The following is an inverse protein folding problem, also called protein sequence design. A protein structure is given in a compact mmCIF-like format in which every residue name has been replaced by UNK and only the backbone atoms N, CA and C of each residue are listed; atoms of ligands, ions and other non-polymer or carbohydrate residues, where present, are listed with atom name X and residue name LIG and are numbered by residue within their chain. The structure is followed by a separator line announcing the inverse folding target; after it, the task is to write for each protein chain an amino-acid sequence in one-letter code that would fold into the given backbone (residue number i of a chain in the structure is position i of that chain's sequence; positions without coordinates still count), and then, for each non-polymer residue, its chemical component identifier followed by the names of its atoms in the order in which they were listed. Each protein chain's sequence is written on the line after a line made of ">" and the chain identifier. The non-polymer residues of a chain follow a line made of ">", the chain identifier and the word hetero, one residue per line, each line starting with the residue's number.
data_IF_028870837642
#
_entry.id   IF_028870837642
#
_cell.length_a   1.000
_cell.length_b   1.000
_cell.length_c   1.000
_cell.angle_alpha   90.00
_cell.angle_beta   90.00
_cell.angle_gamma   90.00
#
_symmetry.space_group_name_H-M   'P 1'
#
loop_
_entity.id
_entity.type
_entity.pdbx_description
1 polymer ?
#
# COMPACT_ATOMS: atom_id res chain seq x y z
N UNK A 1 -55.17 35.06 -1.71
CA UNK A 1 -54.69 33.56 -1.56
C UNK A 1 -52.96 33.33 -1.87
N UNK A 2 -52.46 34.30 -1.89
CA UNK A 2 -50.67 34.22 -2.64
C UNK A 2 -49.62 34.91 -1.33
N UNK A 3 -50.11 35.23 0.09
CA UNK A 3 -48.56 35.49 0.74
C UNK A 3 -48.38 35.13 1.76
N UNK A 4 -49.37 34.00 2.21
CA UNK A 4 -49.00 33.19 3.73
C UNK A 4 -48.03 32.05 3.30
N UNK A 5 -47.92 31.63 2.02
CA UNK A 5 -47.11 30.00 1.99
C UNK A 5 -45.69 31.01 2.13
N UNK A 6 -45.19 31.79 2.21
CA UNK A 6 -43.88 33.09 2.26
C UNK A 6 -43.29 32.79 3.47
N UNK A 7 -43.83 32.74 4.50
CA UNK A 7 -43.79 32.98 6.08
C UNK A 7 -43.55 31.48 6.63
N UNK A 8 -43.79 30.40 6.61
CA UNK A 8 -43.26 28.87 7.14
C UNK A 8 -42.23 28.43 6.57
N UNK A 9 -41.77 28.64 5.08
CA UNK A 9 -40.79 28.62 4.84
C UNK A 9 -39.37 28.90 5.32
N UNK A 10 -39.97 30.17 6.07
CA UNK A 10 -38.37 30.83 6.66
C UNK A 10 -38.18 30.24 8.28
N UNK A 11 -39.15 29.77 8.97
CA UNK A 11 -38.87 28.72 10.48
C UNK A 11 -38.21 27.32 10.31
N UNK A 12 -37.88 26.80 9.30
CA UNK A 12 -37.28 25.55 9.23
C UNK A 12 -35.81 25.24 9.12
N UNK A 13 -35.15 26.27 9.21
CA UNK A 13 -33.61 26.49 8.95
C UNK A 13 -33.34 26.64 10.45
N UNK A 14 -33.18 26.47 11.38
CA UNK A 14 -31.93 27.22 12.53
C UNK A 14 -32.53 25.28 13.19
N UNK A 15 -31.95 23.85 12.75
CA UNK A 15 -31.74 23.13 13.66
C UNK A 15 -30.47 22.73 13.32
N UNK A 16 -29.57 22.77 14.72
CA UNK A 16 -27.92 22.54 14.85
C UNK A 16 -27.66 21.46 13.60
N UNK A 17 -26.80 22.19 12.88
CA UNK A 17 -25.78 21.50 11.48
C UNK A 17 -24.55 21.05 12.78
N UNK A 18 -24.49 19.74 12.57
CA UNK A 18 -22.81 19.23 13.43
C UNK A 18 -22.38 19.82 12.12
N UNK A 19 -21.16 20.28 12.54
CA UNK A 19 -19.80 20.51 11.50
C UNK A 19 -19.81 19.18 10.78
N UNK A 20 -19.42 18.56 9.10
CA UNK A 20 -18.90 18.12 9.07
C UNK A 20 -17.99 17.24 9.28
N UNK A 21 -17.94 16.09 9.93
CA UNK A 21 -16.30 15.66 10.18
C UNK A 21 -15.21 15.63 9.16
N UNK A 22 -14.67 16.39 8.86
CA UNK A 22 -13.66 16.79 8.02
C UNK A 22 -12.91 15.11 7.81
N UNK A 23 -13.49 14.41 6.13
CA UNK A 23 -12.71 13.60 5.80
C UNK A 23 -10.91 13.64 5.81
N UNK A 24 -10.38 12.79 5.97
CA UNK A 24 -8.74 12.56 6.37
C UNK A 24 -7.99 12.67 5.16
N UNK A 25 -8.80 12.78 4.10
CA UNK A 25 -7.86 13.12 3.07
C UNK A 25 -8.02 14.65 2.35
N UNK A 26 -7.19 15.46 3.29
CA UNK A 26 -6.39 16.97 3.01
C UNK A 26 -5.15 17.21 2.85
N UNK A 27 -4.44 16.89 1.42
CA UNK A 27 -3.26 17.67 1.20
C UNK A 27 -2.97 18.99 2.02
N UNK A 28 -2.13 19.39 2.93
CA UNK A 28 -1.68 20.42 3.67
C UNK A 28 -1.65 21.21 2.88
N UNK A 29 -2.70 22.49 2.58
CA UNK A 29 -2.72 23.85 1.90
C UNK A 29 -1.56 24.67 2.61
N UNK A 30 -0.69 25.70 2.39
CA UNK A 30 0.03 26.77 2.61
C UNK A 30 -0.35 27.89 1.92
N UNK A 31 0.04 29.51 1.89
CA UNK A 31 0.06 30.32 1.31
C UNK A 31 0.97 30.08 0.75
N UNK A 32 1.75 29.56 0.01
CA UNK A 32 2.59 29.08 -0.92
C UNK A 32 1.54 27.97 -2.37
N UNK A 33 0.57 27.49 -1.63
CA UNK A 33 -0.20 26.45 -2.46
C UNK A 33 -0.45 24.95 -1.78
N UNK A 34 -0.53 24.38 -2.58
CA UNK A 34 -1.04 22.59 -1.65
C UNK A 34 0.37 22.02 -1.87
N UNK A 35 0.37 21.47 -0.50
CA UNK A 35 1.84 20.64 -0.43
C UNK A 35 1.38 19.44 -0.86
N UNK A 36 2.36 18.84 -1.91
CA UNK A 36 1.89 17.23 -2.90
C UNK A 36 2.87 16.54 -2.07
N UNK A 37 3.91 16.79 -2.02
CA UNK A 37 5.03 15.97 -1.10
C UNK A 37 5.14 16.76 0.84
N UNK A 38 5.70 16.65 1.43
CA UNK A 38 6.05 17.15 2.72
C UNK A 38 7.67 15.64 3.28
N UNK A 39 8.76 16.36 3.42
CA UNK A 39 9.94 16.02 4.23
C UNK A 39 9.90 14.01 4.09
N UNK A 40 10.04 14.11 2.51
CA UNK A 40 10.32 13.16 1.84
C UNK A 40 12.03 12.90 2.05
N UNK A 41 12.33 11.74 2.69
CA UNK A 41 13.69 11.35 2.87
C UNK A 41 13.67 9.99 2.83
N UNK A 42 14.83 9.43 1.77
CA UNK A 42 15.10 8.26 1.32
C UNK A 42 16.08 8.16 0.75
N UNK A 43 17.04 7.03 1.02
CA UNK A 43 18.22 6.75 0.62
C UNK A 43 18.08 4.91 -0.13
N UNK A 44 18.39 4.69 -1.16
CA UNK A 44 18.22 4.05 -1.77
C UNK A 44 19.38 3.03 -2.39
N UNK A 45 19.51 1.71 -2.38
CA UNK A 45 20.56 1.34 -3.17
C UNK A 45 20.91 0.91 -3.99
N UNK A 46 21.84 0.61 -4.59
CA UNK A 46 22.10 -0.01 -6.23
C UNK A 46 21.31 -1.29 -6.11
N UNK A 47 20.30 -1.09 -7.48
CA UNK A 47 19.68 -1.90 -7.58
C UNK A 47 18.59 -2.64 -6.97
N UNK A 48 17.79 -2.08 -5.83
CA UNK A 48 17.20 -2.28 -4.55
C UNK A 48 15.58 -1.32 -5.64
N UNK A 49 14.61 -2.73 -5.20
CA UNK A 49 13.45 -2.20 -5.93
C UNK A 49 12.35 -1.55 -4.30
N UNK A 50 11.95 -0.79 -4.63
CA UNK A 50 11.63 0.30 -4.29
C UNK A 50 9.79 0.61 -3.90
N UNK A 51 8.99 0.28 -3.76
CA UNK A 51 7.43 0.52 -3.56
C UNK A 51 7.03 1.55 -2.64
N UNK A 52 6.44 3.11 -3.75
CA UNK A 52 5.53 3.61 -2.95
C UNK A 52 4.09 2.91 -2.95
N UNK A 53 3.56 3.19 -1.63
CA UNK A 53 1.66 2.46 -1.80
C UNK A 53 1.63 3.87 -0.90
N UNK A 54 0.26 3.37 -0.93
CA UNK A 54 -0.67 4.58 -0.06
C UNK A 54 -1.90 5.13 -1.02
N UNK A 55 -2.94 5.65 -0.36
CA UNK A 55 -4.55 6.60 -1.37
C UNK A 55 -3.82 6.65 -2.06
N UNK A 56 -5.26 7.08 -3.10
CA UNK A 56 -5.54 7.79 -3.73
C UNK A 56 -4.80 9.58 -3.69
N UNK A 57 -4.38 9.83 -4.25
CA UNK A 57 -3.78 11.24 -4.46
C UNK A 57 -2.73 11.80 -3.18
N UNK A 58 -2.14 10.64 -2.11
CA UNK A 58 -0.90 11.09 -1.38
C UNK A 58 0.07 11.07 -1.69
N UNK A 59 0.48 12.05 -3.22
CA UNK A 59 1.67 12.05 -3.69
C UNK A 59 2.29 11.43 -4.26
N UNK A 60 2.31 9.55 -4.55
CA UNK A 60 3.16 8.93 -5.15
C UNK A 60 3.82 9.42 -6.36
N UNK A 61 2.85 9.43 -7.40
CA UNK A 61 3.03 9.87 -8.96
C UNK A 61 3.71 11.28 -8.94
N UNK A 62 3.05 12.05 -7.98
CA UNK A 62 3.69 13.78 -8.06
C UNK A 62 5.50 13.31 -7.52
N UNK A 63 5.84 11.77 -6.11
CA UNK A 63 7.18 12.40 -6.03
C UNK A 63 7.73 10.97 -7.26
N UNK A 64 7.70 10.45 -7.88
CA UNK A 64 7.91 9.56 -9.09
C UNK A 64 8.25 10.64 -10.05
N UNK A 65 7.23 11.62 -10.63
CA UNK A 65 7.64 12.70 -11.04
C UNK A 65 8.44 13.80 -10.93
N UNK A 66 8.76 14.04 -9.64
CA UNK A 66 9.92 14.47 -9.65
C UNK A 66 11.17 14.04 -9.60
N UNK A 67 11.23 12.67 -9.43
CA UNK A 67 12.36 11.59 -9.63
C UNK A 67 12.73 11.89 -11.31
N UNK A 68 11.88 11.71 -11.95
CA UNK A 68 11.90 11.34 -13.45
C UNK A 68 12.77 13.23 -14.04
N UNK A 69 12.37 13.85 -13.38
CA UNK A 69 12.34 15.75 -13.80
C UNK A 69 11.28 16.19 -14.16
N UNK A 70 10.17 15.55 -14.60
CA UNK A 70 8.51 15.66 -14.71
C UNK A 70 8.10 16.80 -13.93
N UNK A 71 8.14 17.34 -12.69
CA UNK A 71 7.96 17.97 -11.52
C UNK A 71 9.11 18.87 -11.17
N UNK A 72 9.06 19.91 -10.88
CA UNK A 72 9.81 20.81 -10.23
C UNK A 72 10.22 20.37 -8.97
N UNK A 73 11.02 20.24 -8.29
CA UNK A 73 11.45 19.89 -6.57
C UNK A 73 11.55 21.57 -6.20
N UNK A 74 10.28 21.98 -5.28
CA UNK A 74 10.12 23.28 -4.50
C UNK A 74 11.28 23.48 -3.43
N UNK A 75 11.90 21.90 -3.16
CA UNK A 75 13.05 22.37 -1.53
C UNK A 75 13.23 20.76 -1.59
N UNK A 76 15.00 20.74 -1.03
CA UNK A 76 15.31 19.95 -0.75
C UNK A 76 15.82 19.22 -2.42
N UNK A 77 16.96 17.83 -1.99
CA UNK A 77 17.94 17.78 -2.79
C UNK A 77 17.46 16.58 -3.71
N UNK A 78 17.28 16.13 -4.67
CA UNK A 78 17.33 14.50 -5.44
C UNK A 78 19.05 14.51 -5.86
N UNK A 79 19.45 13.08 -5.47
CA UNK A 79 21.22 12.50 -5.98
C UNK A 79 21.00 11.26 -6.12
N UNK A 80 21.82 11.07 -7.77
CA UNK A 80 21.66 10.10 -8.14
C UNK A 80 23.29 9.65 -8.19
N UNK A 81 24.49 9.00 -7.79
CA UNK A 81 25.15 8.36 -7.96
C UNK A 81 26.43 9.53 -7.18
N UNK A 82 25.52 10.22 -6.02
CA UNK A 82 26.32 11.71 -5.48
C UNK A 82 25.86 12.64 -6.11
N UNK A 83 25.58 12.78 -8.29
CA UNK A 83 25.12 13.71 -8.67
C UNK A 83 23.92 14.39 -7.87
N UNK A 84 23.91 15.77 -8.34
CA UNK A 84 22.72 16.52 -8.26
C UNK A 84 21.87 16.61 -9.23
N UNK A 85 20.46 16.47 -9.20
CA UNK A 85 19.88 16.16 -10.10
C UNK A 85 18.49 17.25 -10.34
N UNK A 86 18.48 17.99 -9.23
CA UNK A 86 17.03 18.66 -9.77
C UNK A 86 17.07 19.51 -11.01
N UNK A 87 17.90 20.30 -11.39
CA UNK A 87 18.21 21.01 -12.56
C UNK A 87 18.54 20.22 -13.76
N UNK A 88 18.57 19.06 -13.77
CA UNK A 88 19.42 18.15 -14.94
C UNK A 88 17.69 17.43 -15.54
N UNK A 89 18.06 18.21 -16.84
CA UNK A 89 16.31 18.06 -17.98
C UNK A 89 16.08 15.98 -17.57
N UNK A 90 14.96 15.83 -17.99
CA UNK A 90 14.65 14.40 -17.22
C UNK A 90 15.44 13.47 -18.92
N UNK A 91 15.54 13.98 -20.03
CA UNK A 91 16.37 13.35 -20.62
C UNK A 91 17.72 12.54 -20.87
N UNK A 92 18.29 13.32 -19.75
CA UNK A 92 20.03 13.54 -19.44
C UNK A 92 19.83 12.73 -18.08
N UNK A 93 19.25 12.54 -17.61
CA UNK A 93 19.14 11.76 -15.88
C UNK A 93 19.18 10.12 -15.92
N UNK A 94 19.54 9.49 -17.31
CA UNK A 94 19.37 8.10 -17.44
C UNK A 94 18.96 7.07 -16.79
N UNK A 95 17.79 7.77 -16.36
CA UNK A 95 16.12 7.40 -16.28
C UNK A 95 15.24 6.75 -17.14
N UNK A 96 14.57 5.69 -17.56
CA UNK A 96 13.34 5.47 -18.09
C UNK A 96 12.30 5.43 -17.17
N UNK A 97 11.28 5.69 -18.04
CA UNK A 97 9.37 5.61 -17.09
C UNK A 97 8.40 5.01 -18.04
N UNK A 98 8.11 3.73 -17.29
CA UNK A 98 6.72 3.33 -17.84
C UNK A 98 5.59 4.03 -17.02
N UNK A 99 4.61 4.70 -17.88
CA UNK A 99 3.46 5.20 -17.80
C UNK A 99 2.05 4.29 -17.09
N UNK A 100 1.09 4.49 -16.24
CA UNK A 100 -0.33 4.09 -16.34
C UNK A 100 -0.68 3.81 -17.44
N UNK A 101 -0.59 4.82 -18.81
CA UNK A 101 -1.33 3.95 -19.66
C UNK A 101 -0.37 3.59 -20.86
N UNK A 102 0.63 3.50 -20.33
CA UNK A 102 1.41 2.40 -21.49
C UNK A 102 2.16 3.50 -22.35
N UNK A 103 1.73 4.67 -22.61
CA UNK A 103 2.13 5.80 -23.64
C UNK A 103 2.75 5.53 -24.78
N UNK A 104 2.32 4.35 -25.10
CA UNK A 104 2.76 3.90 -26.92
C UNK A 104 2.52 4.69 -27.53
N UNK A 105 3.47 5.14 -28.64
CA UNK A 105 2.92 5.50 -30.11
C UNK A 105 2.25 4.91 -30.80
N UNK A 106 0.57 5.30 -31.63
CA UNK A 106 0.08 3.96 -31.89
C UNK A 106 0.06 3.95 -33.43
N UNK A 107 0.93 4.76 -34.38
CA UNK A 107 1.02 5.11 -35.83
C UNK A 107 2.30 3.77 -35.90
N UNK A 108 3.40 3.28 -34.68
CA UNK A 108 4.37 2.46 -34.82
C UNK A 108 3.72 0.93 -34.17
N UNK A 109 4.83 0.82 -35.05
CA UNK A 109 5.20 -0.88 -34.47
C UNK A 109 5.57 -1.14 -33.62
N UNK A 110 5.47 -2.52 -32.73
CA UNK A 110 5.78 -2.42 -31.82
C UNK A 110 7.26 -2.89 -31.78
N UNK A 111 8.35 -3.27 -32.48
CA UNK A 111 9.62 -2.68 -33.03
C UNK A 111 9.86 -1.48 -32.98
N UNK A 112 9.18 -0.57 -33.67
CA UNK A 112 9.62 1.13 -33.94
C UNK A 112 9.71 1.84 -32.54
N UNK A 113 8.15 1.57 -32.03
CA UNK A 113 8.28 1.55 -29.92
C UNK A 113 9.51 1.16 -29.54
N UNK A 114 9.98 0.04 -29.79
CA UNK A 114 11.16 -0.38 -29.06
C UNK A 114 12.43 0.24 -29.18
N UNK A 115 12.81 0.64 -30.74
CA UNK A 115 13.50 1.19 -31.68
C UNK A 115 13.81 2.59 -31.27
N UNK A 116 12.69 3.31 -31.15
CA UNK A 116 12.63 4.95 -30.84
C UNK A 116 13.44 5.83 -29.92
N UNK A 117 13.44 5.12 -28.60
CA UNK A 117 14.37 5.71 -27.33
C UNK A 117 15.84 5.68 -27.80
N UNK A 118 15.92 4.43 -29.24
CA UNK A 118 18.00 4.31 -29.30
C UNK A 118 17.82 5.43 -30.62
N UNK A 119 16.90 5.11 -31.41
CA UNK A 119 17.04 6.29 -32.39
C UNK A 119 17.49 8.15 -32.25
N UNK A 120 16.84 7.93 -30.94
CA UNK A 120 16.78 9.69 -30.36
C UNK A 120 18.18 9.86 -29.70
N UNK A 121 18.87 8.47 -29.21
CA UNK A 121 20.16 8.64 -28.74
C UNK A 121 21.38 8.44 -29.91
N UNK A 122 20.96 7.86 -31.02
CA UNK A 122 21.62 7.87 -32.17
C UNK A 122 22.45 6.83 -32.41
N UNK A 123 21.92 5.41 -31.73
CA UNK A 123 22.90 4.68 -31.76
C UNK A 123 23.14 3.74 -32.54
N UNK A 124 23.76 2.91 -32.99
CA UNK A 124 24.30 2.18 -34.52
C UNK A 124 23.10 1.06 -34.69
N UNK A 125 22.52 0.82 -36.28
CA UNK A 125 21.74 -0.14 -36.26
C UNK A 125 21.79 -1.54 -35.73
N UNK A 126 22.80 -2.15 -35.64
CA UNK A 126 23.52 -3.49 -35.40
C UNK A 126 23.16 -3.50 -33.89
N UNK A 127 23.42 -2.46 -32.76
CA UNK A 127 23.00 -2.56 -31.58
C UNK A 127 22.11 -2.46 -31.10
N UNK A 128 21.09 -1.42 -31.57
CA UNK A 128 19.49 -1.36 -31.96
C UNK A 128 18.88 -2.36 -32.42
N UNK A 129 19.32 -3.38 -33.01
CA UNK A 129 18.76 -4.66 -33.03
C UNK A 129 18.93 -5.56 -32.12
N UNK A 130 20.03 -6.15 -31.61
CA UNK A 130 20.59 -6.68 -30.55
C UNK A 130 19.77 -6.39 -29.46
N UNK A 131 19.50 -4.89 -28.51
CA UNK A 131 18.95 -4.07 -27.87
C UNK A 131 17.23 -4.30 -27.92
N UNK A 132 16.82 -4.62 -29.39
CA UNK A 132 15.42 -4.58 -29.43
C UNK A 132 15.10 -6.17 -29.54
N UNK A 133 15.62 -6.74 -29.74
CA UNK A 133 15.50 -8.52 -29.65
C UNK A 133 15.81 -8.97 -28.43
N UNK A 134 16.88 -8.41 -27.66
CA UNK A 134 17.05 -8.83 -26.37
C UNK A 134 15.64 -8.60 -25.17
N UNK A 135 15.36 -7.39 -25.41
CA UNK A 135 13.92 -6.91 -24.87
C UNK A 135 13.05 -7.65 -25.42
N UNK A 136 12.61 -8.18 -26.48
CA UNK A 136 11.31 -8.68 -26.87
C UNK A 136 11.62 -10.04 -26.18
N UNK A 137 12.25 -10.93 -26.39
CA UNK A 137 12.76 -12.33 -26.35
C UNK A 137 12.05 -12.53 -24.61
N UNK A 138 13.02 -11.20 -23.58
CA UNK A 138 12.82 -11.29 -22.17
C UNK A 138 11.15 -10.55 -21.90
N UNK A 139 10.71 -10.24 -22.90
CA UNK A 139 8.98 -9.68 -22.22
C UNK A 139 7.84 -10.77 -23.02
N UNK A 140 8.82 -11.38 -24.09
CA UNK A 140 8.32 -12.65 -24.71
C UNK A 140 6.96 -11.72 -25.80
N UNK A 141 7.94 -11.39 -26.15
CA UNK A 141 6.99 -10.49 -27.18
C UNK A 141 7.22 -10.12 -28.99
N UNK A 142 8.60 -11.00 -29.10
CA UNK A 142 8.95 -11.45 -29.86
C UNK A 142 7.91 -11.88 -31.41
N UNK A 143 6.74 -12.36 -31.64
CA UNK A 143 5.91 -13.00 -32.09
C UNK A 143 4.86 -11.28 -32.63
N UNK A 144 5.46 -10.30 -31.56
CA UNK A 144 4.20 -9.22 -31.55
C UNK A 144 4.76 -8.11 -32.41
N UNK A 145 6.05 -8.02 -32.64
CA UNK A 145 7.01 -7.04 -33.12
C UNK A 145 6.77 -6.01 -34.61
N UNK A 146 5.69 -7.00 -35.69
CA UNK A 146 5.46 -6.09 -36.72
C UNK A 146 4.13 -5.67 -36.21
N UNK A 147 3.39 -5.90 -35.26
CA UNK A 147 2.08 -5.30 -34.92
C UNK A 147 1.96 -3.95 -34.71
N UNK A 148 0.92 -3.59 -34.55
CA UNK A 148 0.68 -1.91 -33.67
C UNK A 148 -0.44 -2.08 -32.36
N UNK A 149 -0.19 -0.84 -31.71
CA UNK A 149 -0.54 -1.04 -30.25
C UNK A 149 -1.96 -1.69 -30.01
N UNK A 150 -2.47 -0.90 -31.17
CA UNK A 150 -4.08 -1.68 -31.48
C UNK A 150 -4.57 -3.07 -32.00
N UNK A 151 -3.73 -3.74 -32.28
CA UNK A 151 -4.03 -5.32 -32.40
C UNK A 151 -3.21 -6.44 -30.73
N UNK A 152 -2.86 -5.53 -29.98
CA UNK A 152 -2.32 -5.98 -28.55
C UNK A 152 -3.63 -5.75 -27.57
N UNK A 153 -3.40 -6.93 -27.13
CA UNK A 153 -4.15 -7.05 -25.62
C UNK A 153 -3.68 -6.07 -24.37
N UNK A 154 -4.35 -5.79 -23.33
CA UNK A 154 -3.78 -5.07 -22.18
C UNK A 154 -2.61 -5.53 -21.93
N UNK A 155 -2.01 -6.43 -21.50
CA UNK A 155 -0.57 -6.91 -20.83
C UNK A 155 0.25 -7.13 -22.15
N UNK A 156 0.13 -7.60 -23.23
CA UNK A 156 1.04 -7.11 -24.21
C UNK A 156 1.29 -5.73 -24.77
N UNK A 157 0.38 -4.27 -24.74
CA UNK A 157 0.71 -3.59 -24.50
C UNK A 157 1.55 -2.78 -23.02
N UNK A 158 1.26 -3.98 -21.93
CA UNK A 158 1.90 -3.37 -20.87
C UNK A 158 3.75 -3.89 -21.38
N UNK A 159 4.04 -5.13 -21.44
CA UNK A 159 5.33 -5.60 -21.78
C UNK A 159 5.60 -4.84 -22.99
N UNK A 160 5.79 -4.07 -24.26
CA UNK A 160 5.89 -3.41 -24.83
C UNK A 160 6.11 -2.26 -24.48
N UNK A 161 5.70 -1.50 -23.26
CA UNK A 161 5.85 -0.16 -22.72
C UNK A 161 7.29 -0.48 -21.73
N UNK A 162 7.40 -1.20 -20.77
CA UNK A 162 8.07 -1.92 -20.79
C UNK A 162 9.38 -2.23 -21.13
N UNK A 163 9.36 -3.22 -22.25
CA UNK A 163 10.34 -3.14 -23.51
C UNK A 163 10.92 -1.88 -23.78
N UNK A 164 9.98 -0.63 -24.37
CA UNK A 164 10.79 0.30 -24.65
C UNK A 164 11.35 0.88 -23.75
N UNK A 165 11.15 1.07 -21.96
CA UNK A 165 11.75 1.53 -21.09
C UNK A 165 12.91 0.78 -21.07
N UNK A 166 13.29 -0.05 -21.30
CA UNK A 166 14.49 -1.03 -20.59
C UNK A 166 15.37 -1.38 -21.74
N UNK A 167 15.32 -0.99 -23.40
CA UNK A 167 16.15 -1.05 -23.62
C UNK A 167 17.06 -0.18 -24.41
N UNK A 168 16.96 1.07 -23.42
CA UNK A 168 17.57 2.19 -23.09
C UNK A 168 18.57 1.68 -22.27
N UNK A 169 18.63 0.30 -21.29
CA UNK A 169 19.70 0.32 -20.11
C UNK A 169 19.88 1.03 -19.13
N UNK A 170 19.10 1.16 -18.82
CA UNK A 170 18.29 2.66 -17.65
C UNK A 170 19.45 1.98 -16.60
N UNK A 171 19.98 3.18 -15.47
CA UNK A 171 20.40 2.97 -14.17
C UNK A 171 19.08 3.00 -13.22
N UNK A 172 17.92 3.75 -13.80
CA UNK A 172 16.87 4.06 -12.75
C UNK A 172 15.31 3.42 -13.65
N UNK A 173 14.59 2.74 -13.05
CA UNK A 173 13.50 2.14 -13.83
C UNK A 173 12.25 2.35 -13.37
N UNK A 174 11.62 3.99 -13.84
CA UNK A 174 10.43 4.18 -12.98
C UNK A 174 8.82 3.47 -13.17
N UNK A 175 8.54 3.04 -12.72
CA UNK A 175 6.75 2.93 -13.14
C UNK A 175 5.45 3.29 -12.29
N UNK A 176 5.08 3.78 -13.41
CA UNK A 176 3.92 4.43 -12.42
C UNK A 176 2.42 3.96 -12.66
N UNK A 177 1.53 3.38 -10.99
CA UNK A 177 0.96 1.91 -11.32
C UNK A 177 0.67 1.21 -12.58
N UNK A 178 1.80 0.50 -13.15
CA UNK A 178 1.98 -0.02 -14.37
C UNK A 178 1.08 -1.01 -14.93
N UNK A 179 0.33 -1.93 -13.69
CA UNK A 179 -0.24 -2.97 -13.84
C UNK A 179 -2.07 -2.21 -13.11
N UNK A 180 -2.54 -1.44 -13.11
CA UNK A 180 -3.62 -0.75 -12.80
C UNK A 180 -4.82 -1.31 -13.70
N UNK A 181 -4.40 -1.14 -15.06
CA UNK A 181 -5.33 -1.23 -15.88
C UNK A 181 -5.42 -2.79 -16.63
N UNK A 182 -4.78 -3.81 -15.62
CA UNK A 182 -5.06 -4.92 -16.03
C UNK A 182 -6.28 -5.78 -15.53
N UNK A 183 -6.85 -7.13 -15.66
CA UNK A 183 -7.50 -7.54 -15.02
C UNK A 183 -6.20 -8.64 -14.15
N UNK A 184 -7.34 -9.18 -13.15
CA UNK A 184 -6.83 -9.91 -11.85
C UNK A 184 -5.96 -10.97 -12.47
N UNK A 185 -6.32 -12.04 -13.22
CA UNK A 185 -5.40 -13.02 -13.49
C UNK A 185 -4.35 -12.27 -14.36
N UNK A 186 -4.40 -11.23 -15.03
CA UNK A 186 -3.10 -11.04 -15.93
C UNK A 186 -2.11 -9.86 -14.95
N UNK A 187 -2.61 -9.59 -13.83
CA UNK A 187 -1.90 -8.30 -12.98
C UNK A 187 -0.92 -9.53 -12.19
N UNK A 188 -1.52 -11.08 -11.82
CA UNK A 188 -0.98 -11.39 -11.54
C UNK A 188 0.28 -12.30 -11.93
N UNK A 189 -0.01 -12.57 -13.51
CA UNK A 189 1.24 -13.04 -14.28
C UNK A 189 2.16 -12.26 -14.58
N UNK A 190 2.00 -10.99 -14.72
CA UNK A 190 2.80 -9.49 -15.01
C UNK A 190 3.13 -9.15 -13.58
N UNK A 191 3.00 -9.28 -12.61
CA UNK A 191 3.79 -9.26 -11.21
C UNK A 191 4.94 -10.54 -11.13
N UNK A 192 4.60 -11.25 -11.54
CA UNK A 192 4.84 -12.55 -11.85
C UNK A 192 6.60 -11.99 -12.90
N UNK A 193 6.22 -11.81 -13.78
CA UNK A 193 7.12 -11.08 -14.90
C UNK A 193 8.30 -10.24 -14.62
N UNK A 194 7.52 -9.37 -13.91
CA UNK A 194 8.41 -8.14 -13.06
C UNK A 194 9.42 -8.67 -12.41
N UNK A 195 9.28 -9.88 -11.32
CA UNK A 195 10.09 -10.27 -10.63
C UNK A 195 11.20 -10.89 -10.86
N UNK A 196 11.00 -11.60 -12.52
CA UNK A 196 11.85 -12.18 -13.39
C UNK A 196 12.81 -11.27 -14.12
N UNK A 197 11.89 -10.33 -14.54
CA UNK A 197 12.74 -8.94 -15.33
C UNK A 197 13.55 -8.65 -14.20
N UNK A 198 13.56 -8.32 -13.09
CA UNK A 198 14.62 -7.67 -11.91
C UNK A 198 15.88 -8.50 -12.30
N UNK A 199 15.61 -9.59 -12.05
CA UNK A 199 16.78 -10.36 -11.87
C UNK A 199 18.16 -10.29 -13.09
N UNK A 200 17.38 -9.82 -14.05
CA UNK A 200 17.70 -9.98 -15.75
C UNK A 200 18.37 -8.28 -15.99
N UNK A 201 17.80 -6.99 -15.03
CA UNK A 201 18.47 -6.18 -15.40
C UNK A 201 18.88 -5.41 -14.04
N UNK A 202 20.11 -4.68 -14.84
CA UNK A 202 21.03 -4.32 -13.68
C UNK A 202 20.46 -2.63 -13.06
N UNK A 203 19.34 -2.30 -12.29
CA UNK A 203 19.19 -1.31 -12.74
C UNK A 203 18.06 -0.95 -11.04
N UNK A 204 18.03 0.35 -10.48
CA UNK A 204 17.62 0.32 -9.40
C UNK A 204 15.55 0.52 -9.65
N UNK A 205 14.62 0.16 -8.85
CA UNK A 205 13.50 0.22 -9.69
C UNK A 205 12.87 1.12 -8.75
N UNK A 206 11.80 1.77 -9.51
CA UNK A 206 10.97 2.88 -7.88
C UNK A 206 9.56 2.58 -8.65
N UNK A 207 8.69 1.93 -7.82
CA UNK A 207 7.27 1.26 -8.39
C UNK A 207 6.02 2.11 -7.68
N UNK A 208 5.53 3.07 -8.29
CA UNK A 208 4.34 3.60 -7.67
C UNK A 208 3.24 2.20 -7.96
N UNK A 209 2.41 2.31 -6.81
CA UNK A 209 0.93 1.25 -6.95
C UNK A 209 -0.08 1.88 -5.57
N UNK A 210 -1.51 1.40 -6.44
CA UNK A 210 -1.92 1.43 -4.51
C UNK A 210 -2.69 0.01 -4.39
N UNK A 211 -2.06 -1.13 -4.90
CA UNK A 211 -2.61 -2.49 -4.32
C UNK A 211 -1.23 -2.68 -3.49
N UNK A 212 -1.64 -3.26 -2.36
CA UNK A 212 -1.33 -3.78 -1.47
C UNK A 212 -0.68 -5.07 -1.43
N UNK A 213 -0.94 -6.25 -2.84
CA UNK A 213 -0.16 -7.54 -2.55
C UNK A 213 1.07 -6.55 -3.99
N UNK A 214 1.06 -5.85 -4.60
CA UNK A 214 2.07 -5.82 -5.39
C UNK A 214 2.65 -5.02 -4.66
N UNK A 215 2.64 -4.22 -3.52
CA UNK A 215 3.89 -3.65 -2.54
C UNK A 215 4.54 -4.92 -2.26
N UNK A 216 3.91 -5.52 -1.43
CA UNK A 216 4.41 -7.06 -0.48
C UNK A 216 5.14 -7.58 -1.29
N UNK A 217 5.16 -7.87 -2.41
CA UNK A 217 5.56 -9.29 -3.31
C UNK A 217 6.55 -8.58 -4.17
N UNK A 218 6.61 -7.10 -4.80
CA UNK A 218 7.71 -6.77 -5.61
C UNK A 218 8.70 -6.16 -4.68
N UNK A 219 9.03 -5.22 -3.83
CA UNK A 219 9.38 -4.65 -2.91
C UNK A 219 10.33 -4.99 -1.90
N UNK A 220 11.67 -4.93 -2.11
CA UNK A 220 12.51 -5.17 -0.63
C UNK A 220 12.01 -4.65 0.12
N UNK A 221 11.99 -3.06 -0.12
CA UNK A 221 11.44 -2.06 1.26
C UNK A 221 10.13 -1.02 0.10
N UNK A 222 9.21 -0.68 1.22
CA UNK A 222 7.81 -0.29 1.03
C UNK A 222 8.04 1.10 1.63
N UNK A 223 7.40 2.05 0.88
CA UNK A 223 7.67 3.53 1.35
C UNK A 223 5.62 3.67 1.41
N UNK A 224 5.39 3.81 2.57
CA UNK A 224 4.04 3.66 2.65
C UNK A 224 3.68 5.50 3.00
N UNK A 225 2.91 5.93 2.14
CA UNK A 225 2.64 7.33 2.13
C UNK A 225 0.99 7.63 2.31
N UNK A 226 0.64 8.51 3.22
CA UNK A 226 -0.40 9.08 3.53
C UNK A 226 -0.47 11.03 3.37
N UNK A 227 -1.08 11.85 2.94
CA UNK A 227 -1.59 13.09 2.59
C UNK A 227 -0.32 13.83 2.25
N UNK A 228 0.92 13.27 1.57
CA UNK A 228 2.42 13.80 1.17
C UNK A 228 2.70 13.42 2.12
N UNK A 229 3.02 13.09 3.36
CA UNK A 229 3.93 12.51 4.25
C UNK A 229 4.17 11.11 4.56
N UNK A 230 5.37 10.61 4.65
CA UNK A 230 5.74 9.35 4.72
C UNK A 230 5.22 8.82 6.35
N UNK A 231 4.79 7.59 5.93
CA UNK A 231 4.30 6.66 7.29
C UNK A 231 4.90 6.27 7.87
N UNK A 232 5.47 4.91 6.89
CA UNK A 232 6.70 4.17 7.30
C UNK A 232 7.30 3.70 5.85
N UNK A 233 8.98 3.33 6.52
CA UNK A 233 9.63 2.68 4.98
C UNK A 233 10.09 1.46 6.45
N UNK A 234 9.70 0.20 5.19
CA UNK A 234 10.67 -0.73 6.03
C UNK A 234 10.01 -1.68 4.78
N UNK A 235 11.01 -2.89 4.86
CA UNK A 235 10.88 -4.40 4.24
C UNK A 235 9.51 -4.74 4.26
N UNK A 236 8.62 -5.28 3.25
CA UNK A 236 7.43 -6.06 3.42
C UNK A 236 7.18 -6.65 4.85
N UNK A 237 7.88 -7.31 5.02
CA UNK A 237 8.08 -8.06 6.73
C UNK A 237 7.30 -6.98 7.97
N UNK A 238 8.50 -5.74 7.64
CA UNK A 238 8.36 -5.13 8.82
C UNK A 238 7.24 -3.84 9.18
N UNK A 239 6.78 -3.86 7.91
CA UNK A 239 5.67 -3.03 8.05
C UNK A 239 4.56 -3.55 7.85
N UNK A 240 4.14 -5.42 7.74
CA UNK A 240 3.29 -6.34 8.69
C UNK A 240 3.46 -6.11 9.55
N UNK A 241 4.22 -7.00 10.48
CA UNK A 241 4.46 -7.16 11.81
C UNK A 241 4.77 -6.09 12.62
N UNK A 242 5.44 -5.03 12.07
CA UNK A 242 5.47 -3.70 13.47
C UNK A 242 4.75 -2.42 12.48
N UNK A 243 3.91 -2.14 12.40
CA UNK A 243 3.14 -0.98 11.87
C UNK A 243 3.25 0.34 12.69
N UNK A 244 3.84 1.21 12.31
CA UNK A 244 4.06 2.63 12.98
C UNK A 244 2.88 3.30 13.26
N UNK A 245 1.81 2.93 12.78
CA UNK A 245 1.17 4.13 13.33
C UNK A 245 -0.54 3.18 12.86
N UNK A 246 -1.74 3.88 13.67
CA UNK A 246 -2.97 3.09 13.35
C UNK A 246 -2.99 3.14 11.77
N UNK A 247 -2.75 3.97 10.96
CA UNK A 247 -3.08 3.94 9.05
C UNK A 247 -2.61 2.75 8.74
N UNK A 248 -0.95 2.86 8.80
CA UNK A 248 -0.43 1.56 8.64
C UNK A 248 -0.64 0.39 8.58
N UNK A 249 -1.10 0.30 10.32
CA UNK A 249 -1.72 -1.24 10.61
C UNK A 249 -3.45 -1.35 9.79
N UNK A 250 -4.40 -0.38 9.54
CA UNK A 250 -5.26 -0.40 8.71
C UNK A 250 -5.35 -0.75 7.52
N UNK A 251 -4.00 -0.08 6.75
CA UNK A 251 -3.57 -0.03 5.32
C UNK A 251 -3.02 -0.96 4.81
N UNK A 252 -2.05 -2.24 5.69
CA UNK A 252 -1.21 -2.94 5.03
C UNK A 252 -2.37 -4.36 5.85
N UNK A 253 -2.49 -5.06 4.88
CA UNK A 253 -3.16 -6.54 4.89
C UNK A 253 -4.73 -6.46 4.55
N UNK A 254 -4.99 -7.89 4.24
CA UNK A 254 -6.68 -7.54 3.39
C UNK A 254 -6.95 -9.26 4.26
N UNK A 255 -7.67 -9.27 4.45
CA UNK A 255 -8.51 -7.93 5.24
C UNK A 255 -8.11 -6.77 6.51
N UNK A 256 -8.49 -5.92 6.33
CA UNK A 256 -7.83 -5.15 7.95
C UNK A 256 -7.40 -5.25 9.34
N UNK A 257 -6.33 -4.97 9.52
CA UNK A 257 -6.67 -5.44 11.27
C UNK A 257 -7.56 -4.77 12.09
N UNK A 258 -8.33 -6.01 12.74
CA UNK A 258 -9.27 -5.62 14.28
C UNK A 258 -8.31 -4.70 14.85
N UNK A 259 -9.10 -3.74 15.77
CA UNK A 259 -9.37 -2.36 16.55
C UNK A 259 -10.00 -2.63 17.12
N UNK A 260 -9.63 -3.00 18.56
CA UNK A 260 -10.72 -2.62 19.38
C UNK A 260 -10.33 -1.44 20.89
N UNK A 261 -11.18 -0.87 21.30
CA UNK A 261 -10.93 -0.05 22.62
C UNK A 261 -10.27 -1.12 23.80
N UNK A 262 -9.21 -0.58 24.59
CA UNK A 262 -8.48 -1.68 25.29
C UNK A 262 -8.43 -0.53 26.36
N UNK A 263 -7.40 -1.25 27.28
CA UNK A 263 -6.51 -0.61 28.52
C UNK A 263 -5.44 -1.38 28.48
N UNK A 264 -4.42 -0.73 28.47
CA UNK A 264 -3.02 -0.76 28.81
C UNK A 264 -2.73 -1.22 30.30
N UNK A 265 -2.51 -1.88 30.54
CA UNK A 265 -2.16 -2.76 32.04
C UNK A 265 -0.90 -2.88 32.88
N UNK A 266 -0.50 -2.35 33.61
CA UNK A 266 1.25 -2.53 33.76
C UNK A 266 1.03 -2.98 35.78
N UNK A 267 1.31 -4.55 35.99
CA UNK A 267 1.44 -5.12 37.12
C UNK A 267 2.51 -5.77 37.49
N UNK A 268 3.27 -5.39 38.46
CA UNK A 268 4.54 -5.89 38.87
C UNK A 268 5.44 -6.24 37.69
N UNK A 269 5.49 -5.02 36.63
CA UNK A 269 6.07 -5.01 35.34
C UNK A 269 5.47 -5.82 34.44
N UNK A 270 4.70 -6.12 34.47
CA UNK A 270 3.88 -6.91 33.29
C UNK A 270 2.87 -6.54 32.57
N UNK A 271 3.40 -6.39 31.52
CA UNK A 271 2.30 -5.74 30.44
C UNK A 271 1.23 -6.57 29.94
N UNK A 272 0.04 -6.51 29.95
CA UNK A 272 -1.38 -7.05 29.64
C UNK A 272 -2.15 -6.01 28.68
N UNK A 273 -2.93 -6.21 27.67
CA UNK A 273 -4.07 -5.44 27.40
C UNK A 273 -5.46 -6.17 27.76
N UNK A 274 -6.49 -5.10 28.27
CA UNK A 274 -7.52 -5.42 28.42
C UNK A 274 -8.54 -4.77 27.39
N UNK A 275 -9.47 -5.86 27.07
CA UNK A 275 -10.84 -5.87 25.56
C UNK A 275 -11.95 -6.19 26.31
N UNK A 276 -12.42 -5.58 26.75
CA UNK A 276 -13.92 -5.69 27.41
C UNK A 276 -13.36 -6.57 28.82
N UNK A 277 -14.08 -7.50 29.08
CA UNK A 277 -13.48 -8.10 30.24
C UNK A 277 -12.30 -9.29 30.08
N UNK A 278 -12.03 -9.50 29.09
CA UNK A 278 -11.09 -10.14 28.64
C UNK A 278 -9.65 -9.69 28.78
N UNK A 279 -8.96 -9.94 29.76
CA UNK A 279 -7.16 -9.50 30.10
C UNK A 279 -6.24 -10.55 29.64
N UNK A 280 -5.33 -9.96 28.46
CA UNK A 280 -4.40 -10.77 27.54
C UNK A 280 -3.11 -10.62 28.37
N UNK A 281 -2.22 -11.41 28.64
CA UNK A 281 -0.68 -11.71 29.27
C UNK A 281 -0.30 -10.87 28.03
N UNK A 282 0.65 -10.41 27.39
CA UNK A 282 1.41 -9.70 26.14
C UNK A 282 3.07 -11.12 26.37
N UNK A 283 3.35 -11.19 24.83
CA UNK A 283 4.53 -12.17 25.12
C UNK A 283 5.87 -11.48 25.74
N UNK A 284 6.31 -12.19 25.62
CA UNK A 284 7.90 -11.72 26.46
C UNK A 284 8.95 -10.64 25.91
N UNK A 285 8.71 -10.38 24.22
CA UNK A 285 9.10 -10.04 23.18
C UNK A 285 8.49 -8.89 23.31
N UNK A 286 6.73 -8.25 23.62
CA UNK A 286 6.10 -7.45 23.55
C UNK A 286 6.52 -6.52 24.87
N UNK A 287 6.32 -7.36 26.36
CA UNK A 287 6.76 -6.81 27.25
C UNK A 287 8.00 -6.21 27.45
N UNK A 288 9.13 -6.44 26.46
CA UNK A 288 10.31 -5.92 26.77
C UNK A 288 10.45 -4.68 25.99
N UNK A 289 9.61 -4.88 24.42
CA UNK A 289 9.56 -3.79 23.75
C UNK A 289 8.85 -2.67 24.30
N UNK A 290 7.21 -2.88 25.16
CA UNK A 290 7.04 -1.71 25.69
C UNK A 290 7.47 -1.50 26.73
N UNK A 291 8.41 -1.97 27.96
CA UNK A 291 9.62 -1.36 29.13
C UNK A 291 10.45 -0.91 28.10
N UNK A 292 10.91 -0.89 27.28
CA UNK A 292 12.51 -0.28 26.32
C UNK A 292 11.85 1.01 26.19
N UNK A 293 10.20 1.05 25.27
CA UNK A 293 9.47 2.74 24.96
C UNK A 293 8.78 2.83 26.23
N UNK A 294 9.25 2.49 27.68
CA UNK A 294 9.18 3.60 28.67
C UNK A 294 6.68 3.49 28.63
N UNK A 295 6.26 2.58 28.21
CA UNK A 295 4.67 2.31 28.38
C UNK A 295 4.40 2.26 29.62
N UNK A 296 3.67 3.09 29.56
CA UNK A 296 2.40 3.40 30.87
C UNK A 296 1.43 2.85 30.67
N UNK A 297 0.61 2.64 32.29
CA UNK A 297 -0.77 2.32 31.92
C UNK A 297 -2.00 3.09 31.41
N UNK A 298 -2.61 3.08 30.79
CA UNK A 298 -3.49 4.01 29.98
C UNK A 298 -4.49 3.36 28.81
N UNK A 299 -5.24 4.15 28.55
CA UNK A 299 -6.66 3.72 27.50
C UNK A 299 -5.48 3.77 26.29
N UNK A 300 -5.89 2.74 25.10
CA UNK A 300 -5.13 2.37 24.45
C UNK A 300 -6.38 1.55 22.97
N UNK A 301 -5.15 1.89 22.00
CA UNK A 301 -6.00 0.97 20.90
C UNK A 301 -5.53 -0.19 20.90
N UNK A 302 -6.21 -1.72 21.16
CA UNK A 302 -5.88 -2.87 20.69
C UNK A 302 -5.60 -3.09 19.27
N UNK A 303 -4.88 -3.30 18.47
CA UNK A 303 -4.50 -4.10 17.05
C UNK A 303 -4.68 -5.40 17.55
N UNK A 304 -5.10 -6.27 16.25
CA UNK A 304 -4.70 -8.03 16.31
C UNK A 304 -5.37 -7.66 14.47
N UNK A 305 -4.91 -8.62 14.12
CA UNK A 305 -4.84 -9.24 12.88
C UNK A 305 -6.12 -10.25 12.37
N UNK A 306 -6.64 -10.47 11.42
CA UNK A 306 -7.88 -11.39 11.34
C UNK A 306 -7.27 -13.16 11.53
N UNK A 307 -6.07 -12.94 10.82
CA UNK A 307 -5.76 -14.41 10.72
C UNK A 307 -4.91 -15.23 12.42
N UNK A 308 -4.20 -13.73 13.21
CA UNK A 308 -3.64 -13.80 14.64
C UNK A 308 -4.81 -14.36 15.43
N UNK A 309 -6.40 -14.31 15.41
CA UNK A 309 -7.56 -14.12 15.87
C UNK A 309 -7.79 -15.90 16.11
N UNK A 310 -7.70 -16.61 17.04
CA UNK A 310 -8.55 -17.89 17.59
C UNK A 310 -9.74 -17.79 18.30
N UNK A 311 -10.63 -18.93 17.54
CA UNK A 311 -11.87 -19.32 17.91
C UNK A 311 -11.13 -20.11 19.50
N UNK A 312 -11.83 -20.26 20.57
CA UNK A 312 -11.89 -20.34 21.80
C UNK A 312 -12.91 -21.03 22.64
N UNK A 313 -13.44 -22.50 23.49
CA UNK A 313 -14.41 -22.77 23.94
C UNK A 313 -14.06 -22.48 25.57
N UNK A 314 -12.39 -22.50 25.76
CA UNK A 314 -12.05 -22.64 27.00
C UNK A 314 -12.38 -21.23 27.98
N UNK A 315 -12.52 -21.68 28.80
CA UNK A 315 -12.76 -20.59 30.07
C UNK A 315 -11.24 -19.97 30.28
N UNK A 316 -12.06 -18.14 30.16
CA UNK A 316 -10.73 -17.53 30.53
C UNK A 316 -10.56 -16.45 30.00
N UNK A 317 -9.51 -15.74 29.43
CA UNK A 317 -9.12 -14.23 28.73
C UNK A 317 -9.71 -14.42 27.18
N UNK A 318 -11.79 -14.25 27.36
CA UNK A 318 -12.03 -14.34 26.43
C UNK A 318 -12.80 -13.16 25.89
N UNK A 319 -12.75 -12.64 24.60
CA UNK A 319 -14.07 -11.76 23.90
C UNK A 319 -14.79 -12.42 23.39
N UNK A 320 -16.04 -11.64 23.49
CA UNK A 320 -17.14 -12.16 23.14
C UNK A 320 -18.05 -11.54 21.43
N UNK A 321 -18.52 -12.01 20.75
CA UNK A 321 -19.10 -11.22 19.70
C UNK A 321 -20.28 -11.95 19.24
N UNK A 322 -21.26 -11.30 17.97
CA UNK A 322 -22.21 -12.37 17.71
C UNK A 322 -21.90 -11.88 16.32
N UNK A 323 -21.74 -13.10 15.78
CA UNK A 323 -21.54 -13.74 14.06
C UNK A 323 -22.87 -12.60 13.01
N UNK A 324 -22.12 -11.61 12.72
CA UNK A 324 -22.97 -10.96 11.68
C UNK A 324 -23.39 -11.23 10.08
N UNK A 325 -22.11 -11.87 9.85
CA UNK A 325 -22.22 -12.14 8.35
C UNK A 325 -20.90 -13.91 8.36
N UNK A 326 -20.83 -14.92 7.59
CA UNK A 326 -20.19 -15.97 7.29
C UNK A 326 -19.80 -15.77 5.75
N UNK A 327 -18.62 -15.47 5.20
CA UNK A 327 -18.30 -15.46 4.24
C UNK A 327 -17.24 -16.79 3.70
N UNK A 328 -17.67 -17.84 3.43
CA UNK A 328 -17.00 -18.95 2.66
C UNK A 328 -15.89 -18.65 1.40
N UNK A 329 -14.28 -18.47 1.68
CA UNK A 329 -13.58 -17.91 0.75
C UNK A 329 -13.05 -19.72 0.56
N UNK A 330 -13.46 -20.91 0.28
CA UNK A 330 -12.63 -21.79 -0.14
C UNK A 330 -11.94 -22.96 1.10
N UNK A 331 -10.96 -22.40 0.87
CA UNK A 331 -9.92 -23.05 2.38
C UNK A 331 -10.20 -22.33 3.60
N UNK A 332 -10.54 -21.19 3.75
CA UNK A 332 -10.80 -20.06 4.97
C UNK A 332 -12.71 -19.51 4.80
N UNK A 333 -12.54 -19.49 6.30
CA UNK A 333 -14.34 -18.38 6.21
C UNK A 333 -14.06 -17.66 7.25
N UNK A 334 -14.40 -16.35 6.15
CA UNK A 334 -14.50 -14.64 6.99
C UNK A 334 -15.69 -14.75 7.72
N UNK A 335 -15.71 -14.72 9.15
CA UNK A 335 -16.26 -14.16 9.83
C UNK A 335 -16.55 -12.93 10.50
N UNK A 336 -17.29 -12.39 10.23
CA UNK A 336 -17.99 -10.57 10.10
C UNK A 336 -18.60 -11.04 11.45
N UNK A 337 -18.17 -10.08 12.87
CA UNK A 337 -18.49 -10.24 14.18
C UNK A 337 -18.83 -8.84 15.17
N UNK A 338 -19.41 -9.32 15.35
CA UNK A 338 -20.05 -7.62 16.16
C UNK A 338 -19.30 -7.74 17.61
N UNK A 339 -18.48 -7.07 18.26
CA UNK A 339 -17.89 -7.22 19.38
C UNK A 339 -18.27 -5.66 19.55
N UNK A 340 -19.01 -5.40 20.78
CA UNK A 340 -19.46 -4.11 21.34
C UNK A 340 -19.36 -2.91 20.50
N UNK A 341 -20.29 -3.04 19.17
CA UNK A 341 -20.84 -2.34 18.22
C UNK A 341 -20.02 -1.84 16.92
N UNK A 342 -18.63 -2.80 16.93
CA UNK A 342 -17.40 -2.60 16.30
C UNK A 342 -17.44 -4.18 15.56
N UNK A 343 -17.68 -3.88 14.14
CA UNK A 343 -17.19 -5.09 13.52
C UNK A 343 -15.95 -5.66 13.18
N UNK A 344 -16.19 -6.92 13.74
CA UNK A 344 -14.17 -7.74 13.76
C UNK A 344 -14.50 -8.71 12.42
N UNK A 345 -12.98 -8.90 12.14
CA UNK A 345 -13.04 -10.32 11.08
C UNK A 345 -12.40 -11.44 11.39
N UNK A 346 -12.93 -12.20 11.83
CA UNK A 346 -12.06 -13.14 11.98
C UNK A 346 -11.55 -14.40 10.84
N UNK A 347 -10.40 -14.78 10.59
CA UNK A 347 -10.04 -15.63 9.53
C UNK A 347 -10.16 -16.80 9.86
N UNK A 348 -11.35 -17.95 9.82
CA UNK A 348 -10.50 -19.39 10.31
C UNK A 348 -10.44 -20.71 9.40
N UNK A 349 -9.38 -21.14 9.37
CA UNK A 349 -9.60 -22.78 8.29
C UNK A 349 -10.59 -23.21 8.58
N UNK A 350 -10.95 -23.85 7.46
CA UNK A 350 -12.66 -24.09 7.00
C UNK A 350 -12.47 -25.85 8.05
N UNK A 351 -11.31 -26.32 7.54
CA UNK A 351 -11.32 -27.63 8.76
C UNK A 351 -11.39 -27.84 9.98
N UNK A 352 -11.12 -26.50 10.65
CA UNK A 352 -11.02 -26.52 12.01
C UNK A 352 -12.07 -25.92 12.48
N UNK A 353 -13.56 -25.66 11.58
CA UNK A 353 -14.46 -25.16 12.15
C UNK A 353 -15.59 -26.17 12.00
N UNK A 354 -16.68 -26.55 13.35
CA UNK A 354 -17.90 -27.34 13.29
C UNK A 354 -18.66 -26.27 12.68
N UNK A 355 -19.52 -26.79 11.34
CA UNK A 355 -20.27 -25.67 10.81
C UNK A 355 -21.38 -25.24 11.74
N UNK A 356 -21.60 -25.99 12.13
CA UNK A 356 -23.35 -26.12 13.42
C UNK A 356 -23.36 -24.55 13.99
N UNK A 357 -21.96 -24.31 14.37
CA UNK A 357 -21.92 -23.41 15.38
C UNK A 357 -21.59 -21.68 14.96
N UNK A 358 -21.37 -21.61 13.62
CA UNK A 358 -21.21 -20.21 12.90
C UNK A 358 -22.23 -19.51 12.01
N UNK A 359 -23.15 -20.00 12.09
CA UNK A 359 -24.59 -19.61 11.95
C UNK A 359 -24.66 -17.74 12.34
N UNK A 360 -25.35 -16.97 11.23
CA UNK A 360 -25.48 -15.72 11.67
C UNK A 360 -26.45 -15.57 12.96
N UNK A 361 -26.50 -14.87 13.89
CA UNK A 361 -26.93 -14.49 14.69
C UNK A 361 -25.78 -15.54 16.41
N UNK A 362 -25.36 -16.32 15.62
CA UNK A 362 -24.38 -17.12 17.21
C UNK A 362 -23.29 -16.39 17.51
N UNK A 363 -23.54 -16.39 19.42
CA UNK A 363 -22.25 -16.12 19.89
C UNK A 363 -21.21 -16.71 19.81
N UNK A 364 -20.18 -15.96 19.63
CA UNK A 364 -18.83 -16.92 19.71
C UNK A 364 -17.90 -16.27 20.65
N UNK A 365 -16.90 -17.24 20.88
CA UNK A 365 -15.30 -16.53 21.82
C UNK A 365 -14.30 -16.51 21.23
N UNK A 366 -13.61 -15.40 21.54
CA UNK A 366 -12.11 -16.00 20.71
C UNK A 366 -11.15 -15.26 21.60
N UNK A 367 -9.54 -15.39 21.49
CA UNK A 367 -9.12 -15.04 21.94
C UNK A 367 -7.79 -14.30 21.06
N UNK A 368 -6.97 -13.19 21.69
CA UNK A 368 -5.71 -12.26 20.64
C UNK A 368 -4.86 -13.46 20.65
N UNK A 369 -3.81 -13.85 20.07
CA UNK A 369 -2.33 -14.06 20.06
C UNK A 369 -1.87 -12.93 20.90
N UNK A 370 -1.06 -13.88 21.89
CA UNK A 370 0.02 -12.47 22.80
C UNK A 370 1.39 -11.68 22.40
N UNK A 371 1.47 -12.57 21.04
CA UNK A 371 2.39 -12.21 20.60
C UNK A 371 2.35 -11.47 18.96
N UNK A 372 1.13 -10.91 18.30
CA UNK A 372 0.69 -10.36 17.63
C UNK A 372 -0.53 -9.26 18.03
N UNK A 373 -0.29 -9.34 19.20
CA UNK A 373 -1.33 -7.93 19.39
C UNK A 373 -0.27 -6.67 19.46
N UNK A 374 -1.14 -5.57 19.19
CA UNK A 374 -0.31 -4.29 18.67
C UNK A 374 -1.06 -3.11 19.83
N UNK A 375 -0.15 -2.40 20.39
CA UNK A 375 -1.23 -1.36 21.16
C UNK A 375 -0.20 -0.28 20.60
N UNK A 376 -1.55 1.21 19.97
CA UNK A 376 -1.53 1.88 20.08
C UNK A 376 -2.06 3.43 20.60
N UNK A 377 -1.10 4.09 21.00
CA UNK A 377 -2.03 5.53 21.48
C UNK A 377 -3.23 6.13 20.81
N UNK A 378 -4.53 6.06 21.63
CA UNK A 378 -5.45 6.67 21.07
C UNK A 378 -5.53 7.91 20.25
N UNK A 379 -4.41 9.47 20.71
CA UNK A 379 -4.34 10.37 20.66
C UNK A 379 -3.28 10.50 19.00
N UNK A 380 -2.39 10.25 19.61
CA UNK A 380 -1.05 10.41 18.11
C UNK A 380 -1.30 9.18 17.41
N UNK A 381 -2.05 8.25 17.66
CA UNK A 381 -2.58 6.88 16.78
C UNK A 381 -0.94 6.41 16.56
N UNK A 382 0.23 6.64 17.16
CA UNK A 382 1.54 5.92 17.29
C UNK A 382 1.54 4.37 17.95
N UNK A 383 2.29 3.85 17.28
CA UNK A 383 2.58 2.11 18.09
C UNK A 383 2.98 2.42 19.25
N UNK A 384 2.79 1.73 20.62
CA UNK A 384 3.60 2.55 21.98
C UNK A 384 4.60 0.97 21.96
N UNK A 385 4.81 0.18 20.91
CA UNK A 385 5.78 -0.76 21.11
C UNK A 385 7.41 0.01 20.26
N UNK A 386 6.85 1.18 19.55
CA UNK A 386 7.98 1.35 18.44
C UNK A 386 8.34 2.58 19.36
N UNK A 387 9.67 2.99 19.28
CA UNK A 387 10.26 4.20 19.62
C UNK A 387 10.77 5.13 18.47
#
# INVERSE_FOLDING_TARGET
>A
MRDEDKKERKKSKKKGGEEPKKSPSQLKITDEGVVAVDDFNLEIADKEFIVFVGPSGCGKSTTLRMIAGLEDITRGELRVDGQLMNDVEPKDRDMAMVFQNYALYPHMTVRQNLEFPLELRKVPKEEMDRKVEWAAEILGITPYLHRRPRALSGGQRQRVAIGRAIVRDPKVLLMDEPLSNLDAKLRNQMRAEIIKLRKNLNATFIYVTHDQTEAMTLGDRIVIMRNGDVQQIGTPQEVFDHPANLFVAGFIGTPQMNLFDGELVVENGTYAVRVGDALITLSEDKQKNLAEAGAKAQKVIVGARPEHITLTEKEGSMIEGVVDVSEMMGSSVHLHINVGGKDCIIIAPRLDLDTGNLAVGSKIRFTLAPNAVHVFDPETEKNLERI
#
